data_IF_278666724168
#
_entry.id   IF_278666724168
#
_cell.length_a   1.000
_cell.length_b   1.000
_cell.length_c   1.000
_cell.angle_alpha   90.00
_cell.angle_beta   90.00
_cell.angle_gamma   90.00
#
_symmetry.space_group_name_H-M   'P 1'
#
loop_
_entity.id
_entity.type
_entity.pdbx_description
1 polymer ?
#
# COMPACT_ATOMS: atom_id res chain seq x y z
N UNK A 1 -7.63 12.29 8.10
CA UNK A 1 -7.30 10.63 8.32
C UNK A 1 -6.20 10.66 8.64
N UNK A 2 -5.55 9.53 9.78
CA UNK A 2 -4.08 9.34 9.75
C UNK A 2 -4.40 7.50 8.71
N UNK A 3 -3.14 8.01 7.04
CA UNK A 3 -2.92 6.62 6.74
C UNK A 3 -1.65 6.12 7.15
N UNK A 4 -1.80 5.04 8.38
CA UNK A 4 -0.68 4.46 8.86
C UNK A 4 -0.95 3.05 8.23
N UNK A 5 0.59 2.66 7.97
CA UNK A 5 1.04 1.58 7.42
C UNK A 5 -0.43 0.17 8.07
N UNK A 6 -0.34 0.24 8.95
CA UNK A 6 -1.58 -0.81 9.67
C UNK A 6 -2.65 -0.92 9.16
N UNK A 7 -3.24 0.51 8.27
CA UNK A 7 -4.55 0.08 7.32
C UNK A 7 -3.92 0.02 6.08
N UNK A 8 -2.47 -0.05 5.55
CA UNK A 8 -2.13 -0.29 4.23
C UNK A 8 -2.25 -1.30 3.59
N UNK A 9 -3.26 -1.29 2.19
CA UNK A 9 -2.93 -2.89 2.12
C UNK A 9 -1.98 -3.52 0.96
N UNK A 10 -0.62 -2.48 1.32
CA UNK A 10 0.54 -3.02 0.76
C UNK A 10 1.58 -3.81 1.93
N UNK A 11 0.32 -3.23 3.73
CA UNK A 11 1.53 -3.86 4.63
C UNK A 11 1.16 -5.52 4.99
N UNK A 12 2.43 -6.53 5.01
CA UNK A 12 1.80 -7.28 5.49
C UNK A 12 2.25 -7.76 7.30
N UNK A 13 1.31 -7.77 7.96
CA UNK A 13 1.10 -7.83 9.17
C UNK A 13 2.15 -8.89 10.11
N UNK A 14 2.09 -9.84 8.89
CA UNK A 14 2.47 -10.80 9.53
C UNK A 14 4.02 -10.89 9.88
N UNK A 15 4.91 -10.77 8.48
CA UNK A 15 5.81 -10.06 8.16
C UNK A 15 6.76 -9.05 8.62
N UNK A 16 5.90 -8.06 9.30
CA UNK A 16 5.58 -6.63 9.16
C UNK A 16 6.50 -5.83 8.26
N UNK A 17 5.97 -6.12 7.04
CA UNK A 17 6.95 -5.96 5.88
C UNK A 17 5.64 -5.10 4.99
N UNK A 18 6.48 -3.95 4.51
CA UNK A 18 5.67 -3.07 3.45
C UNK A 18 6.04 -3.82 2.26
N UNK A 19 5.48 -4.65 1.40
CA UNK A 19 5.50 -5.49 0.36
C UNK A 19 5.92 -4.41 -1.18
N UNK A 20 5.44 -3.16 -0.73
CA UNK A 20 6.12 -2.06 -2.03
C UNK A 20 7.85 -1.97 -2.06
N UNK A 21 8.15 -1.87 -0.94
CA UNK A 21 9.41 -1.39 -0.72
C UNK A 21 10.33 -2.83 -0.83
N UNK A 22 10.05 -4.03 -0.12
CA UNK A 22 10.30 -5.27 -0.25
C UNK A 22 11.22 -4.96 1.70
N UNK A 23 10.58 -4.43 2.19
CA UNK A 23 11.21 -3.99 3.79
C UNK A 23 10.87 -4.06 4.65
N UNK A 24 10.88 -4.67 5.98
CA UNK A 24 10.30 -4.92 6.98
C UNK A 24 10.85 -3.79 8.07
N UNK A 25 9.62 -3.30 8.26
CA UNK A 25 9.50 -1.95 9.03
C UNK A 25 9.36 -2.14 10.46
N UNK A 26 10.18 -1.10 11.36
CA UNK A 26 10.01 -1.04 12.87
C UNK A 26 8.67 -0.83 13.47
N UNK A 27 8.50 -0.86 14.27
CA UNK A 27 7.75 -0.29 14.98
C UNK A 27 7.33 1.08 15.11
N UNK A 28 8.34 2.05 14.98
CA UNK A 28 8.53 3.64 14.91
C UNK A 28 8.54 4.04 13.82
N UNK A 29 8.77 3.09 12.33
CA UNK A 29 8.28 3.40 11.06
C UNK A 29 6.92 3.17 10.94
N UNK A 30 6.24 2.37 11.59
CA UNK A 30 5.09 2.22 11.30
C UNK A 30 4.14 3.18 11.72
N UNK A 31 4.54 3.74 13.26
CA UNK A 31 3.77 4.64 13.97
C UNK A 31 3.85 5.94 13.14
N UNK A 32 4.73 6.19 13.03
CA UNK A 32 5.54 7.63 11.68
C UNK A 32 5.04 7.61 10.35
N UNK A 33 4.34 6.64 9.65
CA UNK A 33 3.64 5.96 8.41
C UNK A 33 2.65 7.25 7.96
N UNK A 34 2.04 8.16 8.63
CA UNK A 34 1.20 8.66 8.10
C UNK A 34 0.92 9.63 7.05
N UNK A 35 1.73 9.85 6.44
CA UNK A 35 2.03 10.25 4.97
C UNK A 35 2.58 10.00 3.85
N UNK A 36 2.31 8.29 3.52
CA UNK A 36 3.21 7.66 2.57
C UNK A 36 2.41 8.00 1.29
N UNK A 37 3.35 8.21 0.26
CA UNK A 37 2.71 8.44 -1.18
C UNK A 37 2.25 7.25 -1.79
N UNK A 38 2.74 6.26 -1.13
CA UNK A 38 2.05 4.44 -2.06
C UNK A 38 1.20 3.69 -1.45
N UNK A 39 0.59 4.93 -0.23
CA UNK A 39 -0.54 4.61 0.66
C UNK A 39 -1.49 3.72 0.03
N UNK A 40 -2.32 3.01 0.20
CA UNK A 40 -3.27 2.22 -0.69
C UNK A 40 -4.27 1.77 0.67
N UNK A 41 -5.20 1.87 0.48
CA UNK A 41 -6.85 1.58 1.57
C UNK A 41 -6.48 0.28 1.16
N UNK A 42 -7.29 -1.04 1.82
CA UNK A 42 -7.16 -1.73 2.01
C UNK A 42 -8.71 -2.65 1.13
N UNK A 43 -8.50 -3.05 -0.47
CA UNK A 43 -10.02 -3.33 -0.88
C UNK A 43 -10.06 -4.32 -0.73
N UNK A 44 -11.46 -4.83 -0.70
CA UNK A 44 -12.07 -5.81 -0.50
C UNK A 44 -12.93 -6.22 -1.61
N UNK A 45 -12.61 -7.69 -2.35
CA UNK A 45 -13.71 -8.70 -2.78
C UNK A 45 -14.54 -9.41 -2.69
N UNK A 46 -15.66 -9.58 -2.78
CA UNK A 46 -16.42 -10.82 -2.22
C UNK A 46 -16.32 -10.84 -0.88
N UNK A 47 -16.25 -9.90 -0.08
CA UNK A 47 -15.83 -9.66 1.52
C UNK A 47 -14.79 -10.19 2.04
N UNK A 48 -13.84 -10.35 0.96
CA UNK A 48 -12.33 -10.54 1.31
C UNK A 48 -11.45 -9.76 1.25
N UNK A 49 -10.56 -9.39 2.41
CA UNK A 49 -9.64 -8.23 1.60
C UNK A 49 -8.65 -8.98 0.82
N UNK A 50 -8.10 -8.24 -0.21
CA UNK A 50 -6.91 -8.87 -1.44
C UNK A 50 -5.44 -8.79 -0.58
N UNK A 51 -4.59 -9.91 -1.30
CA UNK A 51 -3.36 -9.86 -0.32
C UNK A 51 -2.36 -8.45 -0.59
N UNK A 52 -1.82 -8.62 0.21
CA UNK A 52 -0.53 -7.44 0.00
C UNK A 52 0.23 -7.16 -1.28
N UNK A 53 0.29 -8.58 -2.25
CA UNK A 53 0.94 -8.85 -3.40
C UNK A 53 0.16 -8.03 -4.48
N UNK A 54 -1.67 -8.35 -4.21
CA UNK A 54 -2.50 -8.23 -5.18
C UNK A 54 -2.71 -6.51 -5.33
N UNK A 55 -2.59 -6.11 -3.84
CA UNK A 55 -2.78 -4.46 -3.47
C UNK A 55 -1.41 -3.96 -4.24
N UNK A 56 -0.05 -4.25 -4.52
CA UNK A 56 0.96 -3.88 -4.97
C UNK A 56 0.93 -4.12 -6.51
N UNK A 57 -0.15 -5.00 -7.59
CA UNK A 57 -0.28 -4.80 -8.56
C UNK A 57 -1.43 -3.95 -8.80
N UNK A 58 -2.23 -3.88 -8.02
CA UNK A 58 -3.22 -2.41 -8.34
C UNK A 58 -2.50 -1.32 -8.49
N UNK A 59 -1.51 -1.27 -7.10
CA UNK A 59 -0.77 0.21 -7.18
C UNK A 59 0.45 0.67 -8.34
N UNK A 60 0.56 -0.22 -8.71
CA UNK A 60 1.28 -0.27 -10.11
C UNK A 60 0.70 0.05 -11.22
N UNK A 61 -0.25 -0.75 -11.35
CA UNK A 61 -1.47 -0.15 -12.27
C UNK A 61 -1.67 1.50 -12.58
N UNK A 62 -2.34 1.59 -11.01
CA UNK A 62 -2.43 3.35 -10.59
C UNK A 62 -1.19 4.70 -11.36
N UNK A 63 0.26 3.71 -10.62
CA UNK A 63 1.12 4.90 -10.92
C UNK A 63 1.35 4.78 -12.74
N UNK A 64 1.04 3.54 -13.43
CA UNK A 64 1.67 3.44 -14.68
C UNK A 64 0.14 4.21 -15.81
N UNK A 65 -0.98 3.92 -15.33
CA UNK A 65 -2.22 4.60 -15.43
C UNK A 65 -2.12 6.36 -15.79
N UNK A 66 -1.12 6.69 -14.52
CA UNK A 66 -1.15 8.01 -14.46
C UNK A 66 0.02 8.97 -15.09
N UNK A 67 1.24 7.57 -15.42
CA UNK A 67 2.18 8.29 -16.57
C UNK A 67 1.64 8.51 -17.73
N UNK A 68 0.69 7.45 -18.67
CA UNK A 68 -0.23 7.84 -19.56
C UNK A 68 -0.80 9.35 -19.77
N UNK A 69 -1.26 9.39 -18.59
CA UNK A 69 -1.87 11.04 -18.67
C UNK A 69 -0.40 12.17 -19.27
N UNK A 70 -0.30 11.86 -20.72
CA UNK A 70 0.35 12.92 -21.05
C UNK A 70 -0.15 14.66 -21.09
N UNK A 71 0.38 15.53 -21.50
CA UNK A 71 -0.03 16.76 -21.17
C UNK A 71 -1.68 17.38 -22.03
N UNK A 72 -2.43 17.85 -21.79
CA UNK A 72 -3.50 17.51 -22.66
C UNK A 72 -3.43 19.24 -23.21
#
# INVERSE_FOLDING_TARGET
MVNGCKNCGLYDAHQQECCWFRKRLTSEEIALSGNCIYFTAIVYEDGEPLTPFQHVLLKKGDLNSKKMQGPV
#
